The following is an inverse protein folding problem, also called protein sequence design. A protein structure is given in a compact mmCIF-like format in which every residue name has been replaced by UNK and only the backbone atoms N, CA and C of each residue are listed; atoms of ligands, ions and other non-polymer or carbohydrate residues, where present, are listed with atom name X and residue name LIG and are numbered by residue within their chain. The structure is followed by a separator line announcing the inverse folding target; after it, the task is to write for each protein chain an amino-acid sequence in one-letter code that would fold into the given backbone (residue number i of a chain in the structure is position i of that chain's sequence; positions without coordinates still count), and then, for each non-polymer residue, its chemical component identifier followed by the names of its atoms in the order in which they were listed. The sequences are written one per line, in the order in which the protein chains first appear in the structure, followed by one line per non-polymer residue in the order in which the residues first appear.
data_IF_618521329530
#
_entry.id   IF_618521329530
#
_cell.length_a   1.000
_cell.length_b   1.000
_cell.length_c   1.000
_cell.angle_alpha   90.00
_cell.angle_beta   90.00
_cell.angle_gamma   90.00
#
_symmetry.space_group_name_H-M   'P 1'
#
loop_
_entity.id
_entity.type
_entity.pdbx_description
1 polymer ?
#
# COMPACT_ATOMS: atom_id res chain seq x y z
N UNK A 1 -63.34 11.31 34.05
CA UNK A 1 -62.85 10.30 35.35
C UNK A 1 -63.29 8.76 34.77
N UNK A 2 -62.65 7.79 34.12
CA UNK A 2 -60.68 7.57 34.34
C UNK A 2 -60.54 6.55 33.10
N UNK A 3 -59.16 7.25 32.86
CA UNK A 3 -58.03 6.60 31.99
C UNK A 3 -57.88 5.18 33.07
N UNK A 4 -57.71 4.08 31.97
CA UNK A 4 -57.36 2.78 32.24
C UNK A 4 -56.78 2.21 30.93
N UNK A 5 -55.47 2.79 29.54
CA UNK A 5 -54.51 2.09 30.06
C UNK A 5 -54.29 0.96 29.63
N UNK A 6 -53.20 1.13 28.39
CA UNK A 6 -52.47 -0.13 28.25
C UNK A 6 -52.68 -1.01 27.40
N UNK A 7 -52.55 -0.95 26.02
CA UNK A 7 -52.44 -2.23 24.72
C UNK A 7 -52.16 -1.31 23.58
N UNK A 8 -51.12 -1.01 23.23
CA UNK A 8 -50.95 -0.99 21.85
C UNK A 8 -49.07 -1.12 22.20
N UNK A 9 -48.63 -2.12 21.68
CA UNK A 9 -47.48 -2.62 21.41
C UNK A 9 -46.56 -1.25 20.80
N UNK A 10 -45.76 -0.67 21.60
CA UNK A 10 -44.41 -0.16 21.13
C UNK A 10 -43.58 -0.40 21.44
N UNK A 11 -42.89 -2.21 20.75
CA UNK A 11 -41.55 -2.73 20.70
C UNK A 11 -40.97 -1.67 20.33
N UNK A 12 -40.33 -1.01 21.04
CA UNK A 12 -39.07 0.39 20.70
C UNK A 12 -38.07 -0.68 20.30
N UNK A 13 -38.26 -1.72 19.34
CA UNK A 13 -37.18 -1.87 17.90
C UNK A 13 -36.66 -0.95 18.28
N UNK A 14 -35.20 -1.19 18.62
CA UNK A 14 -33.91 -0.51 18.26
C UNK A 14 -34.07 0.37 16.75
N UNK A 15 -33.51 1.52 17.15
CA UNK A 15 -33.06 2.14 15.83
C UNK A 15 -31.80 1.81 16.25
N UNK A 16 -31.39 0.56 15.62
CA UNK A 16 -29.66 0.22 15.26
C UNK A 16 -30.09 1.63 14.20
N UNK A 17 -28.55 2.56 14.92
CA UNK A 17 -28.06 3.79 14.35
C UNK A 17 -26.75 3.18 14.08
N UNK A 18 -27.34 2.43 12.68
CA UNK A 18 -25.63 2.20 11.62
C UNK A 18 -25.38 3.56 11.65
N UNK A 19 -24.49 3.19 12.42
CA UNK A 19 -22.77 4.32 11.79
C UNK A 19 -23.07 3.67 10.34
N UNK A 20 -23.50 4.37 9.14
CA UNK A 20 -22.69 4.30 8.18
C UNK A 20 -21.98 5.69 8.13
N UNK A 21 -21.01 5.62 9.16
CA UNK A 21 -19.73 6.37 8.49
C UNK A 21 -19.25 5.91 7.03
N UNK A 22 -19.87 6.43 6.12
CA UNK A 22 -19.61 7.11 4.75
C UNK A 22 -18.90 8.43 4.86
N UNK A 23 -17.73 8.56 5.83
CA UNK A 23 -16.99 9.79 5.78
C UNK A 23 -15.82 9.47 4.69
N UNK A 24 -15.69 9.99 4.23
CA UNK A 24 -14.62 10.20 3.07
C UNK A 24 -13.84 10.99 3.62
N UNK A 25 -13.19 10.80 5.07
CA UNK A 25 -12.72 11.47 6.27
C UNK A 25 -11.27 11.94 5.35
N UNK A 26 -11.28 13.50 4.83
CA UNK A 26 -9.96 14.57 4.62
C UNK A 26 -9.06 14.21 5.93
N UNK A 27 -9.13 13.57 6.50
CA UNK A 27 -8.16 13.00 8.01
C UNK A 27 -7.41 11.98 7.28
N UNK A 28 -7.34 10.90 7.05
CA UNK A 28 -7.26 9.85 6.77
C UNK A 28 -5.42 10.23 5.94
N UNK A 29 -5.76 11.24 4.81
CA UNK A 29 -4.17 11.46 4.24
C UNK A 29 -3.35 12.01 5.35
N UNK A 30 -3.68 12.84 6.36
CA UNK A 30 -2.65 13.50 7.03
C UNK A 30 -1.66 12.24 7.86
N UNK A 31 -2.04 10.85 7.66
CA UNK A 31 -0.95 10.20 8.37
C UNK A 31 -0.34 8.94 7.55
N UNK A 32 -0.60 9.11 6.12
CA UNK A 32 0.28 8.30 5.29
C UNK A 32 1.06 9.42 4.42
N UNK A 33 1.95 9.38 4.41
CA UNK A 33 2.64 10.51 3.33
C UNK A 33 2.60 9.70 2.01
N UNK A 34 2.94 8.62 1.75
CA UNK A 34 3.22 7.65 0.69
C UNK A 34 2.01 6.57 0.48
N UNK A 35 1.39 6.46 -0.88
CA UNK A 35 0.62 5.47 -1.36
C UNK A 35 1.27 4.87 -2.44
N UNK A 36 1.03 3.44 -3.47
CA UNK A 36 1.50 3.05 -4.42
C UNK A 36 0.65 3.44 -5.06
N UNK A 37 1.34 4.05 -6.66
CA UNK A 37 0.63 4.36 -7.91
C UNK A 37 -0.07 3.24 -8.32
N UNK A 38 -0.90 3.60 -9.08
CA UNK A 38 -1.94 2.77 -9.45
C UNK A 38 -1.80 2.58 -11.01
N UNK A 39 -2.10 1.45 -11.58
CA UNK A 39 -1.99 1.04 -13.18
C UNK A 39 -3.08 2.00 -13.78
N UNK A 40 -2.98 2.84 -14.46
CA UNK A 40 -4.44 2.72 -15.30
C UNK A 40 -5.09 2.15 -16.56
N UNK A 41 -5.96 2.08 -17.24
CA UNK A 41 -6.20 1.56 -17.97
C UNK A 41 -4.85 1.38 -19.41
N UNK A 42 -4.26 1.78 -19.49
CA UNK A 42 -2.99 2.00 -20.59
C UNK A 42 -2.32 1.60 -20.02
N UNK A 43 -1.80 1.19 -18.63
CA UNK A 43 -0.24 1.08 -17.96
C UNK A 43 0.20 1.99 -17.95
N UNK A 44 -0.63 3.37 -17.55
CA UNK A 44 0.34 4.66 -16.77
C UNK A 44 0.04 4.48 -15.38
N UNK A 45 1.03 5.00 -14.70
CA UNK A 45 1.13 5.00 -13.19
C UNK A 45 0.39 6.42 -12.89
N UNK A 46 -0.74 6.00 -11.80
CA UNK A 46 -1.52 7.44 -11.59
C UNK A 46 -1.48 7.39 -10.25
N UNK A 47 -2.03 8.19 -10.03
CA UNK A 47 -2.09 8.71 -8.39
C UNK A 47 -3.92 9.02 -8.49
N UNK A 48 -4.43 7.70 -7.57
CA UNK A 48 -5.97 7.77 -7.66
C UNK A 48 -6.46 9.25 -6.60
N UNK A 49 -5.51 9.92 -6.00
CA UNK A 49 -6.16 10.90 -5.04
C UNK A 49 -5.35 12.43 -6.01
N UNK A 50 -6.38 13.13 -6.15
CA UNK A 50 -5.78 14.23 -6.83
C UNK A 50 -5.35 15.17 -6.06
N UNK A 51 -4.76 15.16 -4.64
CA UNK A 51 -4.14 15.74 -3.78
C UNK A 51 -2.62 15.39 -3.88
N UNK A 52 -2.65 14.40 -4.53
CA UNK A 52 -1.63 13.48 -4.31
C UNK A 52 -0.55 14.02 -5.49
N UNK A 53 0.85 13.49 -5.93
CA UNK A 53 1.48 13.75 -7.27
C UNK A 53 2.74 12.94 -7.18
N UNK A 54 2.33 11.84 -8.35
CA UNK A 54 3.19 11.17 -8.94
C UNK A 54 4.48 11.34 -8.49
N UNK A 55 5.53 10.49 -8.15
CA UNK A 55 6.78 10.71 -7.66
C UNK A 55 7.70 9.47 -7.76
N UNK A 56 8.74 9.72 -8.97
CA UNK A 56 9.91 8.53 -8.81
C UNK A 56 10.51 8.68 -7.47
N UNK A 57 10.90 7.91 -6.39
CA UNK A 57 11.36 8.57 -5.11
C UNK A 57 12.60 7.42 -5.14
N UNK A 58 13.64 8.08 -4.95
CA UNK A 58 15.12 7.70 -4.76
C UNK A 58 15.77 7.67 -3.52
N UNK A 59 15.40 6.47 -2.81
CA UNK A 59 16.31 6.60 -1.30
C UNK A 59 17.34 7.37 -1.07
N UNK A 60 17.69 8.27 -0.15
CA UNK A 60 18.73 8.29 0.27
C UNK A 60 19.92 7.37 0.65
N UNK A 61 21.09 7.15 -0.01
CA UNK A 61 21.96 6.36 0.43
C UNK A 61 21.36 4.73 -0.54
N UNK A 62 20.49 4.89 -1.09
CA UNK A 62 19.95 3.31 -1.59
C UNK A 62 19.55 3.95 -3.48
N UNK A 63 20.07 4.29 -3.59
CA UNK A 63 19.37 4.75 -5.26
C UNK A 63 18.66 3.98 -6.32
N UNK A 64 19.59 2.76 -5.67
CA UNK A 64 19.10 1.85 -6.87
C UNK A 64 17.29 1.09 -6.51
N UNK A 65 16.75 1.54 -5.31
CA UNK A 65 15.39 0.93 -4.39
C UNK A 65 14.49 2.33 -5.07
N UNK A 66 14.86 3.06 -6.30
CA UNK A 66 13.81 3.48 -6.82
C UNK A 66 12.96 3.16 -7.57
N UNK A 67 11.32 3.60 -6.64
CA UNK A 67 10.06 3.55 -6.97
C UNK A 67 9.06 4.69 -6.95
N UNK A 68 7.97 4.24 -7.93
CA UNK A 68 7.01 5.33 -8.26
C UNK A 68 6.22 4.92 -6.79
N UNK A 69 5.86 6.42 -6.55
CA UNK A 69 5.16 6.25 -5.41
C UNK A 69 4.33 7.83 -5.33
N UNK A 70 3.39 8.03 -5.02
CA UNK A 70 1.91 8.99 -4.59
C UNK A 70 2.12 9.83 -3.57
N UNK A 71 2.71 10.72 -3.46
CA UNK A 71 3.06 11.23 -2.06
C UNK A 71 1.95 13.07 -2.27
N UNK A 72 1.78 13.52 -0.95
CA UNK A 72 0.98 14.73 -0.95
C UNK A 72 1.86 15.70 -1.42
N UNK A 73 1.35 16.51 -2.47
CA UNK A 73 1.43 17.95 -2.96
C UNK A 73 2.84 18.83 -1.88
N UNK A 74 2.47 18.73 -0.87
CA UNK A 74 2.68 19.62 0.42
C UNK A 74 4.33 18.91 0.57
N UNK A 75 4.52 17.58 -0.19
CA UNK A 75 5.56 17.00 0.12
C UNK A 75 6.59 17.09 -0.65
N UNK A 76 5.92 17.30 -2.33
CA UNK A 76 6.64 17.36 -3.15
C UNK A 76 8.19 18.19 -3.41
N UNK A 77 7.61 19.20 -2.63
CA UNK A 77 9.38 20.26 -2.72
C UNK A 77 10.44 19.55 -2.00
N UNK A 78 9.96 18.78 -0.94
CA UNK A 78 11.13 17.94 0.56
C UNK A 78 11.29 16.81 -0.38
N UNK A 79 11.25 16.18 -1.27
CA UNK A 79 11.15 15.35 -1.77
C UNK A 79 12.09 15.86 -2.86
N UNK A 80 11.94 16.44 -4.30
CA UNK A 80 12.42 17.25 -5.03
C UNK A 80 13.86 17.79 -4.21
N UNK A 81 13.92 19.05 -3.41
CA UNK A 81 14.79 19.38 -3.39
C UNK A 81 16.24 18.62 -2.14
N UNK A 82 15.47 18.02 -1.28
CA UNK A 82 16.23 17.28 -0.51
C UNK A 82 16.77 15.68 -0.26
N UNK A 83 15.73 15.20 -1.24
CA UNK A 83 16.17 13.51 -1.43
C UNK A 83 16.54 13.50 -2.72
N UNK A 84 16.37 14.03 -3.60
CA UNK A 84 16.76 14.11 -5.12
C UNK A 84 15.73 13.00 -5.96
N UNK A 85 14.41 13.12 -5.67
CA UNK A 85 13.32 12.32 -6.05
C UNK A 85 12.90 13.00 -7.84
N UNK A 86 12.32 12.54 -8.17
CA UNK A 86 11.88 13.40 -9.61
C UNK A 86 9.94 12.89 -9.85
N UNK A 87 9.85 14.28 -10.16
CA UNK A 87 8.08 14.43 -10.59
C UNK A 87 8.02 13.14 -11.34
N UNK A 88 6.98 12.67 -11.65
CA UNK A 88 6.41 11.47 -12.44
C UNK A 88 6.94 9.62 -12.31
N UNK A 89 6.56 8.84 -12.26
CA UNK A 89 6.84 7.74 -12.76
C UNK A 89 8.35 7.58 -12.67
N UNK A 90 9.01 6.32 -12.59
CA UNK A 90 10.19 5.91 -12.48
C UNK A 90 10.47 5.44 -14.14
N UNK A 91 11.74 5.26 -14.67
CA UNK A 91 12.26 5.44 -16.13
C UNK A 91 11.45 3.72 -16.35
N UNK A 92 11.87 2.72 -15.23
CA UNK A 92 11.67 1.55 -15.45
C UNK A 92 9.73 1.24 -15.55
N UNK A 93 8.94 2.16 -15.31
CA UNK A 93 7.76 1.90 -14.92
C UNK A 93 6.56 1.80 -16.37
N UNK A 94 7.48 1.84 -17.39
CA UNK A 94 6.94 1.32 -18.64
C UNK A 94 6.50 -0.10 -18.80
N UNK A 95 5.29 -0.40 -17.77
CA UNK A 95 4.69 -1.87 -18.51
C UNK A 95 5.16 -2.96 -18.53
N UNK A 96 6.19 -3.14 -17.95
CA UNK A 96 7.11 -4.76 -17.33
C UNK A 96 6.16 -5.12 -16.02
N UNK A 97 4.43 -4.84 -16.01
CA UNK A 97 4.16 -6.13 -15.81
C UNK A 97 4.36 -7.33 -16.04
N UNK A 98 5.70 -7.93 -15.76
CA UNK A 98 5.60 -9.46 -15.55
C UNK A 98 4.13 -10.05 -15.47
N UNK A 99 3.17 -10.11 -17.15
CA UNK A 99 2.33 -11.01 -16.77
C UNK A 99 2.72 -12.43 -16.91
N UNK A 100 3.24 -12.55 -14.92
CA UNK A 100 3.99 -14.37 -14.78
C UNK A 100 2.22 -14.63 -14.84
N UNK A 101 1.55 -14.93 -15.87
CA UNK A 101 0.26 -15.96 -16.58
C UNK A 101 1.37 -17.07 -16.44
N UNK A 102 1.74 -17.72 -15.40
CA UNK A 102 2.34 -19.20 -15.00
C UNK A 102 0.70 -19.88 -14.55
N UNK A 103 0.26 -20.00 -15.76
CA UNK A 103 -0.78 -20.93 -15.93
C UNK A 103 -0.24 -22.55 -15.18
N UNK A 104 -0.76 -23.05 -14.33
CA UNK A 104 -0.14 -23.74 -13.15
C UNK A 104 0.18 -25.20 -14.50
N UNK A 105 0.82 -25.89 -14.10
CA UNK A 105 1.36 -27.16 -14.48
C UNK A 105 1.10 -27.81 -12.64
N UNK A 106 -0.10 -28.45 -12.70
CA UNK A 106 0.31 -29.82 -11.59
C UNK A 106 0.63 -30.84 -11.35
N UNK A 107 1.73 -30.63 -10.92
CA UNK A 107 2.66 -31.87 -11.27
C UNK A 107 2.68 -32.26 -9.85
N UNK A 108 2.12 -32.88 -9.08
CA UNK A 108 2.65 -33.79 -8.23
C UNK A 108 4.08 -34.65 -8.59
N UNK A 109 4.82 -34.31 -7.86
CA UNK A 109 6.06 -35.40 -7.91
C UNK A 109 6.47 -35.52 -6.16
N UNK A 110 6.14 -36.61 -5.75
CA UNK A 110 6.20 -37.12 -4.75
C UNK A 110 8.13 -37.02 -4.37
N UNK A 111 9.00 -36.69 -4.31
CA UNK A 111 10.51 -36.93 -4.33
C UNK A 111 10.67 -36.59 -2.95
N UNK A 112 10.87 -37.49 -2.45
CA UNK A 112 11.12 -37.66 -0.51
C UNK A 112 13.32 -37.09 -0.98
N UNK A 113 13.47 -36.27 -0.36
CA UNK A 113 14.99 -35.73 0.20
C UNK A 113 14.80 -35.62 1.41
N UNK A 114 15.36 -36.35 2.42
CA UNK A 114 15.65 -35.83 3.80
C UNK A 114 16.74 -34.79 3.96
N UNK A 115 16.64 -33.98 5.16
CA UNK A 115 17.10 -32.50 5.28
C UNK A 115 18.39 -32.60 5.70
N UNK A 116 19.24 -31.73 4.74
CA UNK A 116 20.78 -31.71 5.43
C UNK A 116 20.70 -30.29 6.26
N UNK A 117 21.29 -30.38 7.11
CA UNK A 117 21.93 -29.46 8.53
C UNK A 117 22.98 -29.44 8.28
N UNK A 118 22.66 -28.04 7.13
CA UNK A 118 23.82 -27.59 7.10
C UNK A 118 23.89 -25.68 8.22
N UNK A 119 24.39 -25.87 9.13
CA UNK A 119 24.34 -24.40 9.97
C UNK A 119 25.01 -22.72 9.48
N UNK A 120 24.12 -22.39 9.55
CA UNK A 120 24.73 -20.87 8.86
C UNK A 120 26.62 -20.72 9.47
N UNK A 121 27.33 -20.35 8.68
CA UNK A 121 28.42 -20.58 9.06
C UNK A 121 28.85 -18.63 9.25
N UNK A 122 28.26 -18.78 10.72
CA UNK A 122 28.78 -16.98 11.56
C UNK A 122 30.92 -16.46 11.23
N UNK A 123 30.78 -16.07 9.95
CA UNK A 123 32.02 -15.78 10.08
C UNK A 123 32.62 -14.20 10.05
N UNK A 124 32.00 -13.92 11.69
CA UNK A 124 31.96 -12.65 12.11
C UNK A 124 33.45 -12.03 11.99
N UNK A 125 33.59 -10.98 10.55
CA UNK A 125 34.25 -10.47 10.46
C UNK A 125 34.07 -9.28 10.42
N UNK A 126 34.56 -8.23 11.32
CA UNK A 126 34.08 -6.96 11.33
C UNK A 126 34.64 -6.36 9.80
N UNK A 127 33.64 -5.37 9.43
CA UNK A 127 33.91 -4.60 8.52
C UNK A 127 35.04 -3.19 8.87
N UNK A 128 35.98 -3.39 8.51
CA UNK A 128 36.74 -1.87 8.83
C UNK A 128 36.15 -0.87 8.55
N UNK A 129 35.49 0.09 9.02
CA UNK A 129 35.28 1.23 9.22
C UNK A 129 36.71 2.20 8.88
N UNK A 130 36.70 2.90 7.86
CA UNK A 130 37.48 3.99 7.21
C UNK A 130 36.52 5.54 7.54
#
# INVERSE_FOLDING_TARGET
MRISNVFLSVVFGGLVVACVASTSDDTLYMTGTEESAVTGPNGEQLCENPKKELICHIPPGNPANAHTICVSKNAVDTHTSHHGDTIGACADGDGDDGDDGDDGDDGDDDGETPPTDEPPTDDGTPTPLF
#
